data_IF_929657075476
#
_entry.id   IF_929657075476
#
_cell.length_a   1.000
_cell.length_b   1.000
_cell.length_c   1.000
_cell.angle_alpha   90.00
_cell.angle_beta   90.00
_cell.angle_gamma   90.00
#
_symmetry.space_group_name_H-M   'P 1'
#
loop_
_entity.id
_entity.type
_entity.pdbx_description
1 polymer ?
#
# COMPACT_ATOMS: atom_id res chain seq x y z
N UNK A 1 17.48 -7.24 0.52
CA UNK A 1 17.09 -6.17 1.56
C UNK A 1 16.94 -4.65 2.06
N UNK A 2 18.23 -4.39 1.51
CA UNK A 2 18.06 -2.94 1.37
C UNK A 2 17.30 -2.04 0.95
N UNK A 3 16.64 -2.46 -0.56
CA UNK A 3 15.66 -1.99 -1.01
C UNK A 3 14.16 -1.95 -0.06
N UNK A 4 13.78 -2.92 0.94
CA UNK A 4 13.05 -3.39 1.35
C UNK A 4 13.03 -2.15 2.91
N UNK A 5 14.34 -1.92 3.03
CA UNK A 5 14.20 -1.01 4.11
C UNK A 5 13.91 0.48 3.74
N UNK A 6 14.07 0.57 2.48
CA UNK A 6 14.18 2.07 2.12
C UNK A 6 12.59 2.12 1.67
N UNK A 7 11.94 1.18 1.42
CA UNK A 7 10.46 0.84 1.39
C UNK A 7 9.78 1.50 2.91
N UNK A 8 10.26 0.87 3.62
CA UNK A 8 9.68 0.52 5.27
C UNK A 8 9.95 1.79 5.58
N UNK A 9 10.82 2.96 5.45
CA UNK A 9 11.22 3.98 6.00
C UNK A 9 10.62 4.65 5.48
N UNK A 10 10.29 5.31 4.04
CA UNK A 10 9.26 5.60 3.86
C UNK A 10 7.75 5.78 4.21
N UNK A 11 7.39 4.31 4.33
CA UNK A 11 5.97 3.75 4.55
C UNK A 11 5.44 4.67 5.54
N UNK A 12 6.93 4.25 7.10
CA UNK A 12 7.20 4.31 8.02
C UNK A 12 6.61 5.61 8.87
N UNK A 13 7.33 6.64 7.79
CA UNK A 13 7.25 8.12 8.07
C UNK A 13 6.09 8.90 7.76
N UNK A 14 5.36 8.15 6.74
CA UNK A 14 4.11 8.27 5.93
C UNK A 14 3.20 7.79 7.11
N UNK A 15 2.86 6.86 7.40
CA UNK A 15 1.80 6.20 8.60
C UNK A 15 2.31 7.41 9.74
N UNK A 16 3.29 7.36 10.72
CA UNK A 16 3.72 7.85 11.47
C UNK A 16 2.97 9.83 11.21
N UNK A 17 3.40 10.32 10.09
CA UNK A 17 2.08 11.49 9.94
C UNK A 17 0.92 11.60 9.74
N UNK A 18 0.44 10.41 9.38
CA UNK A 18 -0.88 10.17 9.38
C UNK A 18 -1.31 10.14 10.73
N UNK A 19 -0.95 9.02 11.84
CA UNK A 19 -1.35 8.79 12.97
C UNK A 19 -1.00 9.80 14.46
N UNK A 20 -0.08 10.92 13.74
CA UNK A 20 -0.24 12.03 14.56
C UNK A 20 -1.37 12.60 14.13
N UNK A 21 -2.06 13.18 12.70
CA UNK A 21 -2.82 13.66 12.69
C UNK A 21 -3.97 13.00 12.88
N UNK A 22 -4.99 11.82 12.77
CA UNK A 22 -5.39 10.74 13.44
C UNK A 22 -5.61 11.30 15.24
N UNK A 23 -4.15 11.34 15.59
CA UNK A 23 -4.29 11.63 17.28
C UNK A 23 -4.47 12.82 17.59
N UNK A 24 -4.23 13.83 16.94
CA UNK A 24 -5.37 15.05 16.92
C UNK A 24 -6.57 15.80 17.05
N UNK A 25 -6.89 15.04 15.75
CA UNK A 25 -7.76 15.01 15.57
C UNK A 25 -8.79 14.47 16.31
N UNK A 26 -8.52 13.64 17.32
CA UNK A 26 -9.30 12.69 18.21
C UNK A 26 -9.13 13.71 19.20
N UNK A 27 -7.99 14.01 19.59
CA UNK A 27 -7.95 14.94 20.82
C UNK A 27 -8.34 16.28 20.32
N UNK A 28 -8.78 16.31 19.82
CA UNK A 28 -9.71 17.68 19.50
C UNK A 28 -11.34 17.42 19.71
N UNK A 29 -11.19 16.50 19.06
CA UNK A 29 -13.26 15.90 18.81
C UNK A 29 -13.37 15.07 20.43
N UNK A 30 -12.78 14.59 20.88
CA UNK A 30 -12.97 14.01 22.23
C UNK A 30 -11.97 13.97 23.45
N UNK A 31 -11.45 15.07 23.24
CA UNK A 31 -11.01 15.20 24.47
C UNK A 31 -9.98 14.36 24.73
N UNK A 32 -9.31 13.02 24.59
CA UNK A 32 -9.16 12.48 24.83
C UNK A 32 -7.51 12.13 24.58
N UNK A 33 -6.74 12.33 25.48
CA UNK A 33 -4.98 11.42 25.16
C UNK A 33 -4.93 9.79 25.09
N UNK A 34 -4.11 9.50 23.66
CA UNK A 34 -4.41 8.56 23.25
C UNK A 34 -2.63 8.16 24.05
N UNK A 35 -2.22 7.06 24.90
CA UNK A 35 -0.70 6.49 25.69
C UNK A 35 0.01 6.19 23.88
N UNK A 36 0.77 7.03 24.26
CA UNK A 36 1.66 7.15 23.58
C UNK A 36 2.84 5.88 23.05
N UNK A 37 2.55 4.99 24.12
CA UNK A 37 3.32 3.55 23.85
C UNK A 37 2.17 2.89 23.21
N UNK A 38 1.08 2.70 22.86
CA UNK A 38 0.10 1.91 22.32
C UNK A 38 0.06 2.62 21.03
N UNK A 39 0.08 3.79 20.66
CA UNK A 39 0.52 4.48 19.78
C UNK A 39 1.51 4.32 18.49
N UNK A 40 2.57 4.27 18.91
CA UNK A 40 4.07 4.12 18.45
C UNK A 40 3.77 2.87 18.42
N UNK A 41 4.20 1.77 18.64
CA UNK A 41 3.82 0.36 18.66
C UNK A 41 2.73 0.16 17.28
N UNK A 42 1.62 0.55 17.52
CA UNK A 42 0.49 0.60 16.68
C UNK A 42 0.87 1.13 15.43
N UNK A 43 1.77 2.39 15.16
CA UNK A 43 2.09 2.73 13.80
C UNK A 43 3.46 1.95 13.09
N UNK A 44 4.65 1.49 14.48
CA UNK A 44 5.19 0.75 13.55
C UNK A 44 4.92 -0.81 13.06
N UNK A 45 3.87 -1.37 13.82
CA UNK A 45 3.06 -3.04 13.07
C UNK A 45 2.28 -2.71 11.87
N UNK A 46 1.34 -1.25 12.11
CA UNK A 46 1.29 -0.76 10.87
C UNK A 46 2.07 -0.72 9.49
N UNK A 47 3.04 0.26 9.65
CA UNK A 47 3.81 0.45 8.49
C UNK A 47 4.93 -0.91 8.46
N UNK A 48 4.62 -1.92 8.70
CA UNK A 48 5.55 -3.36 8.82
C UNK A 48 4.68 -3.69 7.56
N UNK A 49 3.26 -3.93 8.05
CA UNK A 49 2.19 -4.69 7.35
C UNK A 49 1.85 -4.06 6.27
N UNK A 50 2.32 -2.52 5.97
CA UNK A 50 1.75 -1.64 4.48
C UNK A 50 3.28 -2.31 3.81
N UNK A 51 4.16 -1.96 4.36
CA UNK A 51 5.92 -2.15 3.30
C UNK A 51 5.80 -3.36 3.24
N UNK A 52 5.14 -4.53 4.11
CA UNK A 52 4.99 -6.02 3.39
C UNK A 52 4.04 -5.96 2.26
N UNK A 53 3.16 -5.17 2.16
CA UNK A 53 2.13 -5.31 0.99
C UNK A 53 2.50 -4.40 -0.40
N UNK A 54 3.36 -3.15 0.15
CA UNK A 54 3.88 -2.89 -1.03
C UNK A 54 5.07 -3.75 -1.67
N UNK A 55 5.73 -4.27 -0.73
CA UNK A 55 6.81 -5.47 -0.96
C UNK A 55 6.20 -6.25 -2.35
N UNK A 56 5.05 -6.79 -1.66
CA UNK A 56 4.37 -7.86 -2.76
C UNK A 56 3.65 -7.30 -4.38
N UNK A 57 3.00 -6.23 -3.68
CA UNK A 57 2.78 -5.11 -4.97
C UNK A 57 4.19 -5.36 -6.28
N UNK A 58 5.25 -4.73 -5.45
CA UNK A 58 5.98 -4.72 -6.59
C UNK A 58 6.44 -5.66 -6.87
N UNK A 59 6.48 -7.06 -6.61
CA UNK A 59 7.03 -8.02 -7.08
C UNK A 59 6.47 -8.67 -8.27
N UNK A 60 7.53 -8.20 -9.38
CA UNK A 60 7.22 -8.72 -10.86
C UNK A 60 7.30 -10.01 -11.20
N UNK A 61 7.47 -10.82 -10.34
CA UNK A 61 7.80 -12.92 -10.80
C UNK A 61 6.61 -13.19 -10.00
N UNK A 62 5.69 -13.60 -11.11
CA UNK A 62 4.63 -13.95 -10.83
C UNK A 62 2.99 -13.73 -11.62
N UNK A 63 1.90 -14.42 -11.29
CA UNK A 63 0.71 -14.09 -12.18
C UNK A 63 0.30 -12.67 -11.19
N UNK A 64 0.72 -11.59 -12.08
CA UNK A 64 0.12 -10.31 -11.16
C UNK A 64 -1.16 -9.99 -10.56
N UNK A 65 -2.19 -10.63 -10.69
CA UNK A 65 -3.46 -10.95 -10.22
C UNK A 65 -3.34 -11.59 -8.67
N UNK A 66 -2.32 -12.66 -8.83
CA UNK A 66 -1.90 -13.46 -7.28
C UNK A 66 -1.59 -12.13 -6.42
N UNK A 67 -0.32 -11.15 -7.11
CA UNK A 67 0.35 -10.38 -5.85
C UNK A 67 -0.45 -9.46 -5.71
N UNK A 68 -1.68 -9.36 -6.35
CA UNK A 68 -2.32 -8.06 -5.51
C UNK A 68 -3.75 -8.72 -4.91
N UNK A 69 -4.01 -10.05 -4.76
CA UNK A 69 -4.58 -10.44 -3.50
C UNK A 69 -3.73 -10.92 -2.38
N UNK A 70 -2.73 -10.97 -2.62
CA UNK A 70 -1.59 -11.21 -1.32
C UNK A 70 -1.59 -9.83 -1.00
N UNK A 71 -1.50 -9.13 -1.42
CA UNK A 71 -1.29 -7.72 -0.82
C UNK A 71 -1.99 -7.00 -0.32
N UNK A 72 -3.67 -7.77 -0.62
CA UNK A 72 -4.47 -6.95 -0.14
C UNK A 72 -4.76 -7.64 1.34
N UNK A 73 -4.69 -9.23 0.78
CA UNK A 73 -4.73 -10.32 2.14
C UNK A 73 -3.36 -9.61 3.34
N UNK A 74 -2.58 -9.37 3.23
CA UNK A 74 -1.74 -9.11 3.97
C UNK A 74 -2.29 -7.12 4.80
N UNK A 75 -2.96 -6.41 4.06
CA UNK A 75 -3.28 -5.54 4.06
C UNK A 75 -4.71 -5.46 5.59
N UNK A 76 -5.29 -6.40 5.54
CA UNK A 76 -6.40 -6.68 6.30
C UNK A 76 -6.17 -6.77 8.15
N UNK A 77 -4.77 -7.52 8.42
CA UNK A 77 -4.26 -7.26 9.68
C UNK A 77 -4.05 -6.12 10.42
N UNK A 78 -3.37 -4.72 8.79
CA UNK A 78 -3.49 -3.49 9.98
C UNK A 78 -4.61 -2.85 9.72
N UNK A 79 -5.88 -3.10 9.34
CA UNK A 79 -7.02 -3.03 10.30
C UNK A 79 -7.60 -3.46 11.21
N UNK A 80 -6.93 -4.52 11.94
CA UNK A 80 -7.30 -4.90 13.75
C UNK A 80 -6.66 -4.16 13.92
N UNK A 81 -5.38 -3.92 13.75
CA UNK A 81 -4.00 -3.12 14.74
C UNK A 81 -4.51 -1.67 14.63
N UNK A 82 -5.40 -0.91 13.40
CA UNK A 82 -5.72 0.43 13.65
C UNK A 82 -7.27 0.59 14.41
N UNK A 83 -8.08 -0.51 14.41
CA UNK A 83 -8.71 -0.83 15.25
C UNK A 83 -8.64 -1.12 16.78
N UNK A 84 -7.59 -1.78 17.45
CA UNK A 84 -7.18 -2.08 18.64
C UNK A 84 -6.23 -0.63 19.11
N UNK A 85 -5.63 -0.13 18.14
CA UNK A 85 -5.14 1.35 18.70
C UNK A 85 -5.96 2.60 18.62
N UNK A 86 -7.05 2.74 18.06
CA UNK A 86 -8.00 3.97 17.77
C UNK A 86 -9.58 3.91 18.40
N UNK A 87 -9.73 2.39 18.19
CA UNK A 87 -11.22 1.84 17.84
C UNK A 87 -12.57 2.50 19.46
N UNK A 88 -11.30 2.89 20.68
CA UNK A 88 -12.07 3.47 21.57
C UNK A 88 -13.05 4.04 21.29
N UNK A 89 -12.66 5.68 20.15
CA UNK A 89 -12.76 7.12 20.06
C UNK A 89 -12.98 7.18 18.72
N UNK A 90 -12.64 6.56 17.67
CA UNK A 90 -12.68 6.91 16.45
C UNK A 90 -13.55 5.99 15.59
N UNK A 91 -13.72 4.15 16.00
CA UNK A 91 -14.77 3.07 15.67
C UNK A 91 -15.79 3.42 16.20
N UNK A 92 -16.29 3.65 17.54
CA UNK A 92 -17.64 4.56 17.97
C UNK A 92 -18.65 4.96 17.25
N UNK A 93 -18.33 5.82 16.58
CA UNK A 93 -19.21 6.86 15.75
C UNK A 93 -19.41 6.21 14.34
N UNK A 94 -18.33 5.26 13.86
CA UNK A 94 -17.93 5.61 12.08
C UNK A 94 -17.55 3.79 11.67
N UNK A 95 -19.01 3.50 11.38
CA UNK A 95 -19.40 2.48 10.15
C UNK A 95 -18.93 2.88 8.97
N UNK A 96 -19.07 4.24 9.05
CA UNK A 96 -18.34 5.11 7.73
C UNK A 96 -16.82 5.30 7.41
N UNK A 97 -16.45 4.96 8.75
CA UNK A 97 -14.62 4.78 8.29
C UNK A 97 -14.40 3.52 7.57
N UNK A 98 -14.62 2.22 7.52
CA UNK A 98 -14.77 1.05 6.94
C UNK A 98 -15.08 1.18 5.48
N UNK A 99 -15.95 1.93 5.20
CA UNK A 99 -16.94 2.29 4.08
C UNK A 99 -16.12 3.17 3.04
N UNK A 100 -15.65 4.39 3.84
CA UNK A 100 -14.03 4.71 3.16
C UNK A 100 -13.11 4.38 2.91
N UNK A 101 -12.41 3.65 3.92
CA UNK A 101 -11.37 2.84 3.79
C UNK A 101 -11.57 1.71 2.11
N UNK A 102 -12.50 0.62 2.23
CA UNK A 102 -13.33 0.36 1.29
C UNK A 102 -13.09 1.03 -0.02
N UNK A 103 -13.50 2.46 0.15
CA UNK A 103 -13.55 3.06 -1.61
C UNK A 103 -12.36 3.37 -1.55
N UNK A 104 -11.41 3.96 -0.64
CA UNK A 104 -9.92 4.19 -1.07
C UNK A 104 -9.36 3.19 -1.41
N UNK A 105 -9.68 1.88 -0.50
CA UNK A 105 -9.19 0.71 -1.35
C UNK A 105 -9.12 0.69 -2.66
N UNK A 106 -10.71 0.60 -3.28
CA UNK A 106 -11.31 0.16 -4.21
C UNK A 106 -10.74 1.27 -5.51
N UNK A 107 -10.41 2.49 -4.93
CA UNK A 107 -9.92 3.84 -6.08
C UNK A 107 -8.02 3.76 -6.27
N UNK A 108 -7.56 2.77 -5.39
CA UNK A 108 -5.93 2.46 -4.94
C UNK A 108 -6.23 1.05 -6.28
N UNK A 109 -7.15 0.54 -5.90
CA UNK A 109 -7.03 -0.89 -6.93
C UNK A 109 -6.64 -0.47 -8.57
N UNK A 110 -7.98 0.27 -8.91
CA UNK A 110 -8.40 0.64 -9.79
C UNK A 110 -7.13 1.88 -10.38
N UNK A 111 -6.62 2.31 -9.50
CA UNK A 111 -4.96 3.37 -10.30
C UNK A 111 -4.26 2.41 -10.00
N UNK A 112 -3.70 1.71 -9.76
CA UNK A 112 -2.77 0.39 -9.72
C UNK A 112 -3.19 -0.62 -11.30
N UNK A 113 -4.37 -0.76 -11.43
CA UNK A 113 -4.99 -1.67 -12.35
C UNK A 113 -4.40 -0.95 -13.59
N UNK A 114 -4.91 0.29 -14.09
CA UNK A 114 -4.32 1.35 -14.90
C UNK A 114 -2.91 1.20 -14.79
N UNK A 115 -2.23 1.26 -14.22
CA UNK A 115 -0.48 1.83 -13.91
C UNK A 115 -0.28 0.17 -14.71
N UNK A 116 -0.47 -0.39 -14.10
CA UNK A 116 -0.20 -2.22 -14.37
C UNK A 116 -0.56 -2.58 -15.67
N UNK A 117 -1.34 -1.89 -16.65
CA UNK A 117 -1.97 -1.76 -18.08
C UNK A 117 -1.00 -1.34 -18.98
N UNK A 118 -0.77 -0.06 -18.08
CA UNK A 118 0.12 1.35 -19.06
C UNK A 118 1.97 0.43 -19.35
N UNK A 119 1.88 -0.46 -17.99
CA UNK A 119 3.39 -1.23 -18.17
C UNK A 119 3.48 -2.45 -18.92
N UNK A 120 2.60 -2.65 -19.02
CA UNK A 120 2.23 -4.21 -19.73
C UNK A 120 2.60 -4.00 -21.28
N UNK A 121 2.10 -2.40 -21.55
CA UNK A 121 1.63 -2.08 -22.66
C UNK A 121 3.43 -1.45 -23.13
N UNK A 122 3.83 -0.82 -22.64
CA UNK A 122 5.46 -0.41 -22.84
C UNK A 122 6.32 -1.63 -22.71
N UNK A 123 6.22 -2.62 -22.35
CA UNK A 123 7.37 -4.12 -22.29
C UNK A 123 6.52 -4.62 -24.15
N UNK A 124 5.28 -4.47 -23.91
CA UNK A 124 4.68 -5.34 -25.51
C UNK A 124 5.73 -4.38 -26.34
N UNK A 125 5.53 -2.85 -26.22
CA UNK A 125 6.20 -2.09 -27.56
C UNK A 125 7.59 -2.55 -27.71
N UNK A 126 8.22 -2.69 -26.56
CA UNK A 126 9.66 -2.86 -26.36
C UNK A 126 9.91 -4.53 -26.87
N UNK A 127 8.81 -5.01 -26.85
CA UNK A 127 9.48 -6.77 -27.06
C UNK A 127 9.54 -6.70 -28.88
N UNK A 128 8.65 -6.14 -29.56
CA UNK A 128 8.20 -5.50 -30.39
C UNK A 128 9.24 -5.01 -31.16
N UNK A 129 9.87 -3.83 -30.66
CA UNK A 129 10.94 -3.41 -30.95
C UNK A 129 12.31 -3.87 -31.15
N UNK A 130 12.58 -4.77 -30.11
CA UNK A 130 13.70 -5.20 -30.47
C UNK A 130 13.65 -6.70 -31.61
N UNK A 131 12.40 -7.42 -31.61
CA UNK A 131 12.13 -8.38 -32.65
C UNK A 131 12.50 -7.62 -34.16
N UNK A 132 11.99 -6.29 -34.07
CA UNK A 132 12.43 -5.54 -35.73
C UNK A 132 14.21 -4.97 -35.92
N UNK A 133 14.15 -5.05 -34.52
CA UNK A 133 15.79 -4.94 -34.44
C UNK A 133 16.89 -5.88 -34.69
N UNK A 134 16.22 -7.44 -34.68
CA UNK A 134 16.72 -8.48 -34.54
C UNK A 134 16.52 -9.11 -36.25
N UNK A 135 15.16 -8.82 -36.64
CA UNK A 135 15.22 -9.19 -38.07
C UNK A 135 15.91 -8.13 -38.90
N UNK A 136 16.17 -7.18 -38.92
CA UNK A 136 16.58 -5.92 -39.50
C UNK A 136 18.39 -6.71 -39.60
N UNK A 137 18.66 -6.92 -38.58
CA UNK A 137 20.24 -7.41 -38.35
C UNK A 137 20.59 -8.85 -39.17
N UNK A 138 19.48 -9.79 -39.35
CA UNK A 138 19.76 -11.05 -39.72
C UNK A 138 19.26 -11.11 -41.66
N UNK A 139 18.71 -9.43 -42.03
CA UNK A 139 18.55 -9.32 -43.20
C UNK A 139 19.60 -8.86 -44.35
N UNK A 140 20.41 -7.61 -43.31
CA UNK A 140 21.53 -7.41 -43.26
C UNK A 140 23.03 -8.11 -43.16
N UNK A 141 22.99 -9.56 -43.71
CA UNK A 141 24.04 -10.22 -43.32
C UNK A 141 23.88 -11.55 -44.56
#
# INVERSE_FOLDING_TARGET
MKDYGRIYLKVYLVINIIAIFLSLIVLRVASYTYNYIRLAIGTLVISLIVSLAFWFFKREKGHSLINIILGYLIIIPAIFVLRNVFGQYLFRVSWLIYIVIAGVGMIYGIAVYVVSKKYKKEVADLNELLHQENEKKNDGA
#
